data_IF_091918939467
#
_entry.id   IF_091918939467
#
_cell.length_a   1.000
_cell.length_b   1.000
_cell.length_c   1.000
_cell.angle_alpha   90.00
_cell.angle_beta   90.00
_cell.angle_gamma   90.00
#
_symmetry.space_group_name_H-M   'P 1'
#
loop_
_entity.id
_entity.type
_entity.pdbx_description
1 polymer ?
#
# COMPACT_ATOMS: atom_id res chain seq x y z
N UNK A 1 -43.27 43.89 -18.96
CA UNK A 1 -42.82 45.24 -18.38
C UNK A 1 -41.24 45.09 -18.47
N UNK A 2 -40.58 45.40 -19.73
CA UNK A 2 -38.90 46.59 -19.68
C UNK A 2 -37.72 46.47 -18.93
N UNK A 3 -36.92 46.17 -19.58
CA UNK A 3 -35.86 46.29 -20.85
C UNK A 3 -34.74 45.97 -20.36
N UNK A 4 -34.04 44.95 -21.11
CA UNK A 4 -32.66 45.80 -22.39
C UNK A 4 -32.06 46.49 -21.97
N UNK A 5 -30.61 46.22 -22.00
CA UNK A 5 -29.75 46.91 -22.45
C UNK A 5 -28.54 46.31 -22.86
N UNK A 6 -27.82 46.42 -23.96
CA UNK A 6 -26.67 45.77 -24.46
C UNK A 6 -25.56 47.27 -24.44
N UNK A 7 -24.25 46.87 -24.05
CA UNK A 7 -23.62 47.92 -24.39
C UNK A 7 -22.54 47.16 -25.42
N UNK A 8 -22.00 46.96 -26.17
CA UNK A 8 -20.65 46.44 -27.05
C UNK A 8 -19.87 47.82 -27.15
N UNK A 9 -18.44 47.70 -26.90
CA UNK A 9 -17.41 48.90 -27.16
C UNK A 9 -16.25 47.89 -28.01
N UNK A 10 -16.31 48.58 -29.23
CA UNK A 10 -15.37 47.90 -30.62
C UNK A 10 -14.05 48.26 -30.16
N UNK A 11 -13.47 47.74 -30.75
CA UNK A 11 -11.49 48.07 -31.27
C UNK A 11 -11.48 49.45 -32.31
N UNK A 12 -9.91 49.90 -31.53
CA UNK A 12 -9.38 50.69 -32.60
C UNK A 12 -7.95 50.58 -32.79
N UNK A 13 -7.62 50.28 -33.97
CA UNK A 13 -6.31 50.32 -34.58
C UNK A 13 -5.36 51.52 -34.55
N UNK A 14 -4.36 51.83 -34.38
CA UNK A 14 -3.32 52.22 -34.84
C UNK A 14 -1.82 52.07 -35.61
N UNK A 15 -1.85 52.05 -36.83
CA UNK A 15 -0.42 52.13 -37.12
C UNK A 15 0.18 53.29 -37.49
N UNK A 16 1.36 53.42 -37.62
CA UNK A 16 2.08 54.52 -37.89
C UNK A 16 3.76 54.02 -38.63
N UNK A 17 3.85 53.82 -39.96
CA UNK A 17 4.96 54.04 -40.19
C UNK A 17 6.04 54.98 -40.24
N UNK A 18 7.14 55.03 -40.48
CA UNK A 18 8.24 56.06 -40.92
C UNK A 18 9.41 55.26 -41.66
N UNK A 19 9.42 55.21 -42.63
CA UNK A 19 10.38 55.19 -43.32
C UNK A 19 11.62 56.31 -43.67
N UNK A 20 13.20 55.62 -43.46
CA UNK A 20 13.70 56.81 -44.02
C UNK A 20 15.36 55.97 -44.60
N UNK A 21 15.56 56.62 -45.49
CA UNK A 21 16.33 56.34 -46.86
C UNK A 21 18.13 56.81 -46.81
N UNK A 22 18.04 55.84 -47.75
CA UNK A 22 19.51 55.51 -48.24
C UNK A 22 20.81 56.48 -48.55
N UNK A 23 21.79 56.43 -48.22
CA UNK A 23 22.94 56.53 -49.28
C UNK A 23 24.15 56.18 -49.19
N UNK A 24 25.23 55.45 -50.39
CA UNK A 24 26.33 54.85 -50.27
C UNK A 24 27.24 56.02 -49.91
N UNK A 25 28.86 55.48 -49.89
CA UNK A 25 29.63 56.10 -50.58
C UNK A 25 30.90 55.17 -50.39
N UNK A 26 31.27 55.33 -51.34
CA UNK A 26 33.17 54.42 -52.05
C UNK A 26 33.89 53.68 -51.15
N UNK A 27 34.84 53.47 -51.20
CA UNK A 27 36.16 52.38 -51.00
C UNK A 27 37.33 53.79 -51.50
N UNK A 28 38.18 53.25 -50.49
CA UNK A 28 38.87 52.58 -51.12
C UNK A 28 40.40 52.15 -51.47
N UNK A 29 40.98 51.14 -51.55
CA UNK A 29 41.68 50.14 -51.74
C UNK A 29 42.97 50.39 -51.26
N UNK A 30 44.24 49.72 -50.29
CA UNK A 30 45.39 49.74 -50.65
C UNK A 30 45.70 48.10 -49.77
N UNK A 31 45.71 47.01 -50.62
CA UNK A 31 47.19 46.29 -50.50
C UNK A 31 47.66 45.17 -49.53
N UNK A 32 47.42 44.19 -49.79
CA UNK A 32 48.80 43.12 -49.40
C UNK A 32 49.32 43.39 -47.89
N UNK A 33 49.83 42.28 -46.75
CA UNK A 33 50.25 41.02 -46.81
C UNK A 33 49.84 39.96 -46.40
N UNK A 34 50.39 38.89 -47.09
CA UNK A 34 50.40 37.48 -46.95
C UNK A 34 51.07 37.07 -45.73
N UNK A 35 49.67 36.48 -44.58
CA UNK A 35 50.19 35.05 -43.88
C UNK A 35 49.51 34.09 -43.96
N UNK A 36 49.85 32.81 -43.70
CA UNK A 36 49.13 31.30 -43.51
C UNK A 36 48.01 31.57 -42.65
N UNK A 37 46.88 31.59 -42.47
CA UNK A 37 45.77 31.53 -41.29
C UNK A 37 46.03 29.86 -41.13
N UNK A 38 46.63 29.59 -39.92
CA UNK A 38 45.94 28.15 -39.43
C UNK A 38 45.05 27.92 -38.94
N UNK A 39 43.86 26.87 -39.80
CA UNK A 39 42.95 26.52 -39.42
C UNK A 39 42.97 25.51 -38.00
N UNK A 40 42.31 26.26 -37.14
CA UNK A 40 42.20 25.74 -35.92
C UNK A 40 40.82 24.89 -35.72
N UNK A 41 40.97 23.95 -36.29
CA UNK A 41 39.83 23.26 -35.77
C UNK A 41 38.99 22.82 -34.82
N UNK A 42 38.41 23.32 -33.82
CA UNK A 42 37.69 23.31 -32.43
C UNK A 42 36.68 21.99 -32.83
N UNK A 43 37.21 21.55 -32.27
CA UNK A 43 36.15 20.31 -32.29
C UNK A 43 35.10 20.58 -30.77
N UNK A 44 34.15 21.33 -31.67
CA UNK A 44 33.13 21.36 -29.98
C UNK A 44 32.73 19.83 -30.07
N UNK A 45 32.89 18.88 -28.99
CA UNK A 45 32.61 17.73 -28.74
C UNK A 45 31.04 18.18 -27.68
N UNK A 46 29.70 18.42 -28.30
CA UNK A 46 28.80 18.64 -27.91
C UNK A 46 28.54 17.65 -26.44
N UNK A 47 29.12 17.84 -25.22
CA UNK A 47 27.67 16.96 -24.61
C UNK A 47 26.62 17.11 -24.49
N UNK A 48 26.06 16.36 -24.87
CA UNK A 48 24.76 16.51 -25.27
C UNK A 48 24.10 15.76 -23.46
N UNK A 49 24.24 16.77 -22.79
CA UNK A 49 23.40 16.73 -21.18
C UNK A 49 21.77 15.94 -21.72
N UNK A 50 22.23 14.95 -21.50
CA UNK A 50 20.30 14.03 -21.66
C UNK A 50 19.89 14.78 -20.40
N UNK A 51 19.31 15.67 -19.97
CA UNK A 51 18.19 16.39 -19.10
C UNK A 51 17.49 15.34 -19.35
N UNK A 52 17.07 14.17 -18.15
CA UNK A 52 16.31 13.93 -18.15
C UNK A 52 15.08 14.07 -17.48
N UNK A 53 14.29 14.75 -18.08
CA UNK A 53 12.64 15.36 -17.75
C UNK A 53 12.44 14.78 -16.42
N UNK A 54 12.06 15.30 -15.50
CA UNK A 54 11.58 14.81 -14.18
C UNK A 54 10.06 14.74 -14.44
N UNK A 55 9.47 13.27 -14.36
CA UNK A 55 8.38 12.93 -14.33
C UNK A 55 7.33 13.77 -13.57
N UNK A 56 6.33 14.56 -14.01
CA UNK A 56 5.79 15.14 -13.57
C UNK A 56 4.60 14.06 -13.31
N UNK A 57 4.20 14.02 -11.70
CA UNK A 57 3.04 13.15 -11.37
C UNK A 57 2.03 14.47 -11.41
N UNK A 58 1.02 14.00 -11.88
CA UNK A 58 -0.12 14.96 -11.82
C UNK A 58 -1.02 14.96 -10.67
N UNK A 59 -1.93 16.38 -10.08
CA UNK A 59 -2.18 16.46 -8.45
C UNK A 59 -3.37 14.58 -8.58
N UNK A 60 -3.11 14.06 -7.36
CA UNK A 60 -4.85 13.55 -7.01
C UNK A 60 -5.97 13.98 -7.54
N UNK A 61 -7.02 13.23 -7.77
CA UNK A 61 -8.44 13.85 -8.22
C UNK A 61 -8.84 14.60 -7.15
N UNK A 62 -9.36 15.39 -6.72
CA UNK A 62 -10.07 16.51 -5.94
C UNK A 62 -11.44 15.59 -5.62
N UNK A 63 -12.17 14.92 -4.53
CA UNK A 63 -12.80 13.71 -4.20
C UNK A 63 -13.56 14.52 -3.16
N UNK A 64 -15.04 14.66 -3.22
CA UNK A 64 -16.05 15.11 -2.10
C UNK A 64 -16.37 13.71 -1.23
N UNK A 65 -15.19 13.61 -0.37
CA UNK A 65 -14.81 12.82 1.28
C UNK A 65 -14.34 13.18 2.26
N UNK A 66 -14.64 12.40 3.17
CA UNK A 66 -14.00 12.86 4.71
C UNK A 66 -12.45 13.00 4.56
N UNK A 67 -12.38 11.90 4.63
CA UNK A 67 -10.86 10.98 4.22
C UNK A 67 -10.83 10.23 3.22
N UNK A 68 -9.50 10.16 3.01
CA UNK A 68 -9.03 8.56 1.67
C UNK A 68 -7.82 8.00 2.05
N UNK A 69 -7.27 7.40 1.83
CA UNK A 69 -5.99 6.64 1.79
C UNK A 69 -5.74 5.82 0.25
N UNK A 70 -5.06 6.12 -0.54
CA UNK A 70 -4.15 5.00 -1.61
C UNK A 70 -3.19 4.99 -1.29
N UNK A 71 -2.99 3.15 -1.01
CA UNK A 71 -1.80 3.43 -1.02
C UNK A 71 -1.29 1.81 -1.99
N UNK A 72 -0.05 1.95 -2.29
CA UNK A 72 0.25 0.44 -3.06
C UNK A 72 0.90 -0.53 -1.69
N UNK A 73 0.30 -1.84 -2.06
CA UNK A 73 0.18 -3.28 -1.14
C UNK A 73 1.94 -3.40 -1.23
N UNK A 74 2.52 -3.08 -1.64
CA UNK A 74 3.93 -4.29 -1.92
C UNK A 74 4.44 -3.20 -1.06
N UNK A 75 4.58 -2.20 -1.68
CA UNK A 75 6.00 -1.23 -0.71
C UNK A 75 5.06 -0.46 0.51
N UNK A 76 3.95 -0.72 0.66
CA UNK A 76 3.35 -0.15 1.55
C UNK A 76 3.22 1.81 1.48
N UNK A 77 3.76 1.99 0.42
CA UNK A 77 3.98 3.67 0.08
C UNK A 77 2.16 4.54 0.13
N UNK A 78 2.07 5.48 0.45
CA UNK A 78 0.45 5.96 0.00
C UNK A 78 1.15 6.92 -1.05
N UNK A 79 0.46 6.95 -1.88
CA UNK A 79 0.57 7.44 -3.26
C UNK A 79 -0.49 8.53 -3.23
N UNK A 80 -1.50 8.78 -2.42
CA UNK A 80 -2.40 9.98 -2.36
C UNK A 80 -3.34 9.31 -1.13
N UNK A 81 -3.37 10.59 -0.51
CA UNK A 81 -4.64 10.54 0.51
C UNK A 81 -5.01 12.26 0.93
N UNK A 82 -5.88 12.26 1.90
CA UNK A 82 -7.02 13.10 2.28
C UNK A 82 -7.10 13.30 3.90
N UNK A 83 -6.88 13.94 4.70
CA UNK A 83 -6.72 13.32 6.12
C UNK A 83 -6.88 11.84 6.48
N UNK A 84 -5.57 11.42 6.10
CA UNK A 84 -5.61 10.00 6.56
C UNK A 84 -6.00 9.35 7.82
N UNK A 85 -5.53 10.15 8.71
CA UNK A 85 -5.14 9.74 10.39
C UNK A 85 -6.67 10.22 10.87
N UNK A 86 -7.78 11.11 10.31
CA UNK A 86 -8.74 11.34 11.15
C UNK A 86 -9.66 10.43 11.45
N UNK A 87 -10.08 10.26 12.96
CA UNK A 87 -10.68 9.52 13.81
C UNK A 87 -12.24 9.53 12.94
N UNK A 88 -12.98 8.40 12.45
CA UNK A 88 -14.34 8.66 11.89
C UNK A 88 -14.91 7.35 12.32
N UNK A 89 -16.70 7.24 12.62
CA UNK A 89 -17.04 6.44 12.46
C UNK A 89 -16.70 5.54 11.36
N UNK A 90 -16.40 3.72 11.31
CA UNK A 90 -16.01 3.34 10.19
C UNK A 90 -17.36 2.63 9.36
N UNK A 91 -18.49 1.95 10.59
CA UNK A 91 -19.39 1.43 10.30
C UNK A 91 -18.82 -0.30 9.60
N UNK A 92 -19.83 -1.22 8.86
CA UNK A 92 -19.24 -2.23 9.07
C UNK A 92 -17.95 -2.65 8.33
N UNK A 93 -16.99 -1.64 7.89
CA UNK A 93 -15.39 -1.76 7.84
C UNK A 93 -15.01 -2.59 8.82
N UNK A 94 -15.52 -2.36 10.18
CA UNK A 94 -14.77 -3.07 11.63
C UNK A 94 -15.32 -4.88 11.17
N UNK A 95 -15.68 -4.84 10.32
CA UNK A 95 -15.89 -6.83 10.13
C UNK A 95 -14.35 -7.01 9.36
N UNK A 96 -13.52 -6.22 8.89
CA UNK A 96 -12.47 -6.24 8.71
C UNK A 96 -11.62 -6.82 9.43
N UNK A 97 -11.72 -6.44 10.59
CA UNK A 97 -10.69 -6.80 11.93
C UNK A 97 -11.52 -8.45 12.34
N UNK A 98 -12.84 -8.44 12.47
CA UNK A 98 -13.65 -8.92 13.00
C UNK A 98 -13.25 -10.79 11.79
N UNK A 99 -13.40 -10.48 10.46
CA UNK A 99 -12.93 -11.39 9.47
C UNK A 99 -11.42 -11.75 9.68
N UNK A 100 -10.44 -11.00 9.50
CA UNK A 100 -9.11 -11.09 10.18
C UNK A 100 -8.88 -11.88 11.28
N UNK A 101 -9.32 -11.88 12.88
CA UNK A 101 -9.24 -12.23 13.84
C UNK A 101 -9.96 -14.33 13.35
N UNK A 102 -10.82 -14.47 13.06
CA UNK A 102 -11.78 -15.39 12.67
C UNK A 102 -10.10 -16.40 11.34
N UNK A 103 -9.99 -15.55 10.24
CA UNK A 103 -9.21 -16.20 9.45
C UNK A 103 -7.64 -16.34 10.33
N UNK A 104 -7.26 -15.75 11.20
CA UNK A 104 -6.12 -15.97 11.97
C UNK A 104 -6.26 -17.05 13.00
N UNK A 105 -7.44 -17.25 13.71
CA UNK A 105 -7.44 -18.39 14.60
C UNK A 105 -7.71 -19.53 13.40
N UNK A 106 -8.25 -19.59 12.31
CA UNK A 106 -8.24 -21.06 11.18
C UNK A 106 -6.83 -21.08 10.88
N UNK A 107 -6.09 -20.28 10.40
CA UNK A 107 -4.68 -20.35 9.78
C UNK A 107 -3.49 -21.22 11.16
N UNK A 108 -4.13 -20.48 12.41
CA UNK A 108 -3.57 -21.08 13.36
C UNK A 108 -3.67 -22.56 13.98
N UNK A 109 -4.83 -22.78 13.66
CA UNK A 109 -5.47 -24.11 13.92
C UNK A 109 -6.44 -24.33 15.09
N UNK A 110 -6.58 -23.02 15.88
CA UNK A 110 -7.12 -23.04 17.01
C UNK A 110 -9.32 -23.37 16.61
N UNK A 111 -9.71 -22.89 15.25
CA UNK A 111 -10.78 -23.49 14.70
C UNK A 111 -10.50 -24.06 13.92
N UNK A 112 -11.72 -24.94 13.33
CA UNK A 112 -11.73 -25.40 11.83
C UNK A 112 -12.50 -24.83 11.18
N UNK A 113 -12.18 -25.06 9.70
CA UNK A 113 -13.15 -24.81 8.38
C UNK A 113 -14.66 -25.34 8.83
N UNK A 114 -14.93 -26.71 9.48
CA UNK A 114 -16.00 -27.28 9.76
C UNK A 114 -16.25 -27.25 10.85
N UNK A 115 -15.97 -26.33 12.14
CA UNK A 115 -16.59 -26.34 13.42
C UNK A 115 -18.09 -25.23 13.52
N UNK A 116 -19.09 -25.90 14.53
CA UNK A 116 -20.40 -25.50 14.17
C UNK A 116 -20.51 -24.06 14.88
N UNK A 117 -20.71 -22.61 14.64
CA UNK A 117 -20.82 -22.14 15.35
C UNK A 117 -22.59 -21.69 15.59
N UNK A 118 -22.51 -21.77 16.87
CA UNK A 118 -24.52 -21.64 17.32
C UNK A 118 -24.95 -20.41 16.92
N UNK A 119 -26.11 -20.29 16.43
CA UNK A 119 -26.61 -18.71 16.97
C UNK A 119 -27.77 -18.38 18.23
N UNK A 120 -26.84 -17.77 18.73
CA UNK A 120 -27.44 -17.80 20.26
C UNK A 120 -28.55 -16.31 20.21
N UNK A 121 -29.33 -16.33 21.31
CA UNK A 121 -30.34 -14.75 20.86
C UNK A 121 -29.96 -13.58 20.88
N UNK A 122 -27.90 -13.06 21.25
CA UNK A 122 -27.80 -12.19 21.74
C UNK A 122 -27.19 -12.16 20.45
N UNK A 123 -27.00 -12.97 19.22
CA UNK A 123 -26.23 -12.73 18.00
C UNK A 123 -27.31 -12.58 17.23
N UNK A 124 -28.61 -13.29 17.35
CA UNK A 124 -29.31 -13.41 16.30
C UNK A 124 -30.22 -12.23 15.80
N UNK A 125 -30.28 -12.68 14.28
CA UNK A 125 -30.98 -11.22 13.88
C UNK A 125 -32.37 -11.34 13.93
N UNK A 126 -32.78 -11.15 14.11
CA UNK A 126 -34.81 -11.25 14.72
C UNK A 126 -35.58 -10.49 13.86
N UNK A 127 -35.29 -10.64 12.58
CA UNK A 127 -35.58 -10.40 10.88
C UNK A 127 -35.88 -8.73 11.05
N UNK A 128 -34.64 -8.09 11.63
CA UNK A 128 -34.65 -6.64 11.45
C UNK A 128 -34.43 -6.57 10.04
N UNK A 129 -35.13 -5.30 9.65
CA UNK A 129 -35.07 -4.81 8.27
C UNK A 129 -33.70 -3.45 8.31
N UNK A 130 -33.52 -3.41 9.92
CA UNK A 130 -32.59 -2.49 9.79
C UNK A 130 -30.85 -2.56 10.02
N UNK A 131 -30.75 -3.94 10.15
CA UNK A 131 -29.29 -4.42 9.96
C UNK A 131 -29.28 -5.22 9.11
N UNK A 132 -27.74 -5.59 8.51
CA UNK A 132 -27.24 -6.59 7.65
C UNK A 132 -27.61 -7.81 8.18
N UNK A 133 -27.50 -8.98 8.10
CA UNK A 133 -27.60 -10.48 8.42
C UNK A 133 -27.77 -11.72 7.22
N UNK A 134 -26.94 -12.43 8.03
CA UNK A 134 -26.36 -13.65 7.05
C UNK A 134 -27.95 -14.49 7.20
N UNK A 135 -28.71 -14.16 8.39
CA UNK A 135 -30.16 -14.99 8.57
C UNK A 135 -29.69 -16.29 9.38
N UNK A 136 -28.56 -16.66 9.90
CA UNK A 136 -28.75 -17.89 10.11
C UNK A 136 -29.88 -18.47 11.48
N UNK A 137 -30.73 -19.19 11.51
CA UNK A 137 -31.88 -19.41 12.29
C UNK A 137 -31.36 -19.58 13.90
N UNK A 138 -32.39 -18.93 14.87
CA UNK A 138 -32.18 -19.41 15.93
C UNK A 138 -31.98 -20.55 16.68
N UNK A 139 -31.11 -20.70 17.33
CA UNK A 139 -30.62 -22.31 17.70
C UNK A 139 -30.15 -23.50 17.05
N UNK A 140 -30.14 -22.48 15.66
CA UNK A 140 -29.12 -23.53 14.75
C UNK A 140 -27.77 -23.38 14.64
N UNK A 141 -26.80 -24.00 13.75
CA UNK A 141 -25.60 -23.77 13.26
C UNK A 141 -24.96 -23.55 12.17
N UNK A 142 -24.01 -23.07 12.04
CA UNK A 142 -23.28 -22.69 10.24
C UNK A 142 -21.81 -23.08 10.88
N UNK A 143 -21.21 -23.44 9.74
CA UNK A 143 -19.85 -23.63 9.83
C UNK A 143 -18.99 -22.64 9.86
N UNK A 144 -17.61 -22.60 10.48
CA UNK A 144 -17.02 -21.36 10.69
C UNK A 144 -16.61 -20.76 8.93
N UNK A 145 -16.47 -21.24 8.52
CA UNK A 145 -16.01 -21.11 6.90
C UNK A 145 -17.41 -20.06 6.32
N UNK A 146 -18.55 -21.22 6.50
CA UNK A 146 -19.67 -19.84 6.33
C UNK A 146 -19.94 -18.77 6.98
N UNK A 147 -20.01 -18.61 7.87
CA UNK A 147 -20.24 -17.59 9.05
C UNK A 147 -18.93 -16.17 8.18
N UNK A 148 -17.71 -17.03 7.84
CA UNK A 148 -17.05 -16.12 6.90
C UNK A 148 -17.51 -15.30 5.88
N UNK A 149 -17.84 -16.50 5.30
CA UNK A 149 -18.37 -15.82 4.33
C UNK A 149 -19.78 -14.80 3.97
N UNK A 150 -20.51 -15.40 5.34
CA UNK A 150 -21.71 -14.15 5.71
C UNK A 150 -21.39 -13.08 6.10
N UNK A 151 -20.18 -13.02 7.10
CA UNK A 151 -19.31 -11.68 7.15
C UNK A 151 -18.53 -10.95 6.02
N UNK A 152 -18.12 -11.62 5.45
CA UNK A 152 -17.53 -10.52 4.60
C UNK A 152 -18.77 -10.60 2.81
N UNK A 153 -19.21 -11.23 2.73
CA UNK A 153 -20.12 -10.59 1.73
C UNK A 153 -21.51 -10.31 1.89
N UNK A 154 -22.35 -10.94 3.05
CA UNK A 154 -23.45 -10.45 3.32
C UNK A 154 -22.77 -9.18 4.25
N UNK A 155 -21.87 -9.11 5.40
CA UNK A 155 -21.99 -7.96 5.60
C UNK A 155 -22.87 -8.53 7.27
N UNK A 156 -22.92 -9.68 7.24
CA UNK A 156 -23.77 -10.01 8.80
C UNK A 156 -23.30 -10.25 9.88
N UNK A 157 -24.30 -9.22 10.71
CA UNK A 157 -24.46 -8.86 12.02
C UNK A 157 -24.19 -10.05 13.06
N UNK A 158 -25.57 -10.74 12.20
CA UNK A 158 -25.79 -11.85 13.50
C UNK A 158 -24.15 -12.90 13.36
N UNK A 159 -23.53 -13.10 12.51
CA UNK A 159 -22.38 -14.27 12.04
C UNK A 159 -21.22 -13.42 12.59
N UNK A 160 -20.72 -11.99 12.57
CA UNK A 160 -19.84 -10.95 13.34
C UNK A 160 -20.02 -11.14 14.73
N UNK A 161 -21.44 -11.29 15.40
CA UNK A 161 -21.61 -11.72 16.72
C UNK A 161 -21.55 -13.14 17.33
N UNK A 162 -22.03 -13.95 16.78
CA UNK A 162 -21.99 -15.37 16.84
C UNK A 162 -20.53 -15.93 16.42
N UNK A 163 -19.61 -15.31 15.93
CA UNK A 163 -17.69 -15.59 16.02
C UNK A 163 -17.41 -14.70 17.21
N UNK A 164 -17.68 -13.49 17.50
CA UNK A 164 -17.04 -12.79 18.51
C UNK A 164 -17.51 -13.86 19.86
N UNK A 165 -18.34 -14.37 19.98
CA UNK A 165 -18.97 -15.02 20.92
C UNK A 165 -18.43 -16.63 21.07
N UNK A 166 -18.61 -16.97 19.86
CA UNK A 166 -17.68 -18.51 20.24
C UNK A 166 -16.38 -18.44 20.17
N UNK A 167 -15.27 -17.00 19.54
CA UNK A 167 -13.98 -17.26 20.06
C UNK A 167 -13.40 -16.98 21.36
N UNK A 168 -14.11 -15.97 21.95
CA UNK A 168 -14.26 -15.30 23.08
C UNK A 168 -14.82 -15.78 24.18
N UNK A 169 -15.80 -16.13 23.96
CA UNK A 169 -16.93 -16.53 24.66
C UNK A 169 -18.59 -15.28 25.12
N UNK A 170 -17.71 -14.41 25.05
CA UNK A 170 -18.57 -12.47 24.46
C UNK A 170 -18.16 -11.65 23.58
N UNK A 171 -18.80 -10.35 23.27
CA UNK A 171 -18.40 -10.02 22.15
C UNK A 171 -17.70 -8.83 22.99
N UNK A 172 -17.38 -8.37 24.16
CA UNK A 172 -16.90 -7.56 25.36
C UNK A 172 -15.33 -8.08 24.78
N UNK A 173 -15.04 -9.58 25.71
CA UNK A 173 -13.82 -9.90 25.70
C UNK A 173 -13.40 -10.39 23.98
N UNK A 174 -14.00 -10.22 23.27
CA UNK A 174 -13.95 -10.13 21.71
C UNK A 174 -13.33 -8.64 20.96
N UNK A 175 -14.16 -7.91 21.50
CA UNK A 175 -13.06 -6.79 21.43
C UNK A 175 -11.57 -5.96 21.86
N UNK A 176 -11.59 -6.70 22.88
CA UNK A 176 -9.93 -6.20 23.69
C UNK A 176 -9.23 -6.71 22.93
N UNK A 177 -9.90 -8.50 21.95
CA UNK A 177 -8.75 -9.39 21.03
C UNK A 177 -8.51 -8.49 19.64
N UNK A 178 -9.96 -7.50 19.47
CA UNK A 178 -9.38 -6.77 18.21
C UNK A 178 -8.61 -5.59 18.74
N UNK A 179 -8.92 -4.73 19.34
CA UNK A 179 -7.88 -3.86 19.93
C UNK A 179 -6.72 -4.26 20.03
N UNK A 180 -6.64 -5.25 20.95
CA UNK A 180 -4.68 -5.75 20.68
C UNK A 180 -3.95 -6.16 19.40
N UNK A 181 -4.57 -6.73 18.44
CA UNK A 181 -4.73 -6.98 16.84
C UNK A 181 -4.39 -5.98 16.21
N UNK A 182 -5.12 -4.80 16.35
CA UNK A 182 -5.06 -3.32 15.68
C UNK A 182 -3.85 -2.81 16.37
N UNK A 183 -3.63 -2.89 17.33
CA UNK A 183 -2.13 -2.05 17.94
C UNK A 183 -0.98 -3.33 17.51
N UNK A 184 -1.01 -4.43 17.75
CA UNK A 184 0.11 -5.28 17.18
C UNK A 184 0.25 -5.26 15.72
N UNK A 185 -0.94 -4.95 14.36
CA UNK A 185 -0.74 -4.80 13.02
C UNK A 185 -0.21 -2.82 12.98
N UNK A 186 -0.19 -2.18 14.01
CA UNK A 186 0.04 -0.66 14.01
C UNK A 186 -0.95 -0.01 13.98
N UNK A 187 -2.08 -0.29 13.80
CA UNK A 187 -3.70 1.12 13.96
C UNK A 187 -3.11 1.77 15.11
N UNK A 188 -3.28 2.67 14.87
CA UNK A 188 -3.08 3.92 15.59
C UNK A 188 -4.26 4.98 16.05
N UNK A 189 -5.06 5.32 15.46
CA UNK A 189 -5.99 5.46 15.23
C UNK A 189 -7.78 4.99 15.06
N UNK A 190 -7.77 3.67 15.90
CA UNK A 190 -8.62 2.88 15.97
C UNK A 190 -8.79 2.25 17.26
N UNK A 191 -9.96 2.45 17.65
CA UNK A 191 -10.47 1.47 18.58
C UNK A 191 -12.07 1.17 18.49
N UNK A 192 -12.06 -0.23 18.62
CA UNK A 192 -13.27 -1.11 18.69
C UNK A 192 -13.67 -1.32 19.82
N UNK A 193 -15.17 -1.62 19.74
CA UNK A 193 -16.43 -1.06 20.70
C UNK A 193 -17.44 -2.18 20.42
N UNK A 194 -17.69 -3.04 19.37
CA UNK A 194 -18.43 -4.11 19.17
C UNK A 194 -18.14 -5.16 17.65
N UNK A 195 -18.11 -6.00 17.39
CA UNK A 195 -17.66 -7.11 16.44
C UNK A 195 -18.05 -6.42 15.10
N UNK A 196 -19.20 -5.47 15.16
CA UNK A 196 -20.54 -5.27 13.70
C UNK A 196 -19.88 -4.34 12.98
N UNK A 197 -19.78 -2.77 13.76
CA UNK A 197 -19.88 -1.33 13.47
C UNK A 197 -21.07 -0.76 13.37
N UNK A 198 -22.01 -1.13 14.52
CA UNK A 198 -23.23 -0.68 14.32
C UNK A 198 -22.38 0.64 15.32
N UNK A 199 -23.29 1.92 15.12
CA UNK A 199 -22.73 3.02 16.22
C UNK A 199 -22.77 3.03 17.35
N UNK A 200 -21.74 3.48 18.16
CA UNK A 200 -21.33 3.38 19.50
C UNK A 200 -20.49 4.69 19.62
N UNK A 201 -20.59 5.54 20.93
CA UNK A 201 -19.66 6.52 21.16
C UNK A 201 -17.93 5.73 21.53
N UNK A 202 -17.12 6.49 20.56
CA UNK A 202 -15.41 6.00 21.32
C UNK A 202 -15.96 4.51 19.94
N UNK A 203 -16.27 3.94 19.21
CA UNK A 203 -15.88 3.44 18.48
C UNK A 203 -15.84 4.38 16.80
N UNK A 204 -14.22 3.93 16.58
CA UNK A 204 -13.78 4.51 15.64
C UNK A 204 -12.76 3.87 14.77
N UNK A 205 -12.24 4.46 13.55
CA UNK A 205 -11.14 3.70 12.60
C UNK A 205 -10.30 5.23 11.79
N UNK A 206 -9.83 4.78 10.92
CA UNK A 206 -8.83 6.08 9.83
C UNK A 206 -8.90 5.48 8.34
N UNK A 207 -9.16 6.12 7.55
CA UNK A 207 -8.31 5.59 5.94
C UNK A 207 -7.41 4.94 6.25
N UNK A 208 -6.05 5.56 7.13
CA UNK A 208 -4.99 5.04 7.05
C UNK A 208 -5.24 3.62 7.97
N UNK A 209 -5.29 3.42 8.63
CA UNK A 209 -5.59 2.26 9.41
C UNK A 209 -6.20 0.99 8.77
N UNK A 210 -7.47 1.86 8.14
CA UNK A 210 -8.47 0.29 7.16
C UNK A 210 -7.41 0.28 6.35
N UNK A 211 -6.22 0.56 5.65
CA UNK A 211 -5.34 0.38 4.55
C UNK A 211 -4.45 -0.32 5.02
N UNK A 212 -4.16 0.29 6.40
CA UNK A 212 -2.99 -0.85 7.08
C UNK A 212 -4.00 -2.48 7.19
N UNK A 213 -4.71 -2.58 8.05
CA UNK A 213 -5.41 -3.37 8.01
C UNK A 213 -5.83 -4.48 6.50
N UNK A 214 -6.34 -3.76 6.22
CA UNK A 214 -6.58 -4.16 4.27
C UNK A 214 -5.27 -5.17 4.09
N UNK A 215 -3.74 -4.68 4.19
CA UNK A 215 -2.65 -4.64 3.58
C UNK A 215 -2.54 -6.09 4.54
N UNK A 216 -2.40 -6.11 5.68
CA UNK A 216 -2.48 -7.11 6.65
C UNK A 216 -3.75 -8.70 6.40
N UNK A 217 -4.47 -8.32 6.13
CA UNK A 217 -5.48 -9.47 5.58
C UNK A 217 -4.51 -9.87 4.42
N UNK A 218 -4.06 -8.84 3.43
CA UNK A 218 -4.11 -9.41 1.92
C UNK A 218 -2.35 -10.26 1.91
N UNK A 219 -1.73 -9.76 3.46
CA UNK A 219 -0.22 -11.01 3.37
C UNK A 219 -0.95 -11.76 4.04
N UNK A 220 -1.28 -11.65 5.27
CA UNK A 220 -1.62 -12.91 6.16
C UNK A 220 -2.48 -13.96 6.15
N UNK A 221 -3.86 -13.52 5.12
CA UNK A 221 -4.83 -14.48 4.91
C UNK A 221 -4.83 -14.82 3.90
N UNK A 222 -3.63 -15.21 2.79
CA UNK A 222 -3.83 -15.28 1.20
C UNK A 222 -4.69 -16.26 1.04
N UNK A 223 -4.88 -17.85 1.99
CA UNK A 223 -5.52 -18.44 2.18
C UNK A 223 -7.25 -18.52 1.88
N UNK A 224 -7.93 -17.07 2.72
CA UNK A 224 -8.70 -17.23 2.77
C UNK A 224 -9.09 -15.83 2.15
N UNK A 225 -8.45 -15.07 1.72
CA UNK A 225 -8.59 -13.79 0.77
C UNK A 225 -9.47 -13.82 -0.19
N UNK A 226 -9.88 -15.24 -1.22
CA UNK A 226 -10.37 -15.14 -2.44
C UNK A 226 -11.91 -14.95 -1.96
N UNK A 227 -12.50 -15.19 -0.53
CA UNK A 227 -13.83 -14.88 -0.27
C UNK A 227 -13.83 -13.70 -0.39
N UNK A 228 -13.03 -12.73 -0.07
CA UNK A 228 -13.89 -11.06 -0.23
C UNK A 228 -13.84 -10.93 -2.15
N UNK A 229 -13.82 -11.82 -2.99
CA UNK A 229 -14.00 -11.42 -4.46
C UNK A 229 -15.32 -12.13 -4.84
N UNK A 230 -15.78 -13.25 -4.09
CA UNK A 230 -16.86 -13.89 -4.24
C UNK A 230 -18.45 -12.71 -4.28
N UNK A 231 -18.94 -13.15 -5.57
CA UNK A 231 -20.10 -11.74 -5.92
C UNK A 231 -21.15 -12.47 -4.87
N UNK A 232 -21.48 -13.35 -4.90
CA UNK A 232 -22.75 -13.91 -4.05
C UNK A 232 -22.24 -15.40 -3.40
N UNK A 233 -23.32 -15.36 -2.12
CA UNK A 233 -23.18 -16.54 -1.47
C UNK A 233 -24.78 -16.20 -0.83
N UNK A 234 -25.12 -18.11 -0.89
CA UNK A 234 -26.54 -18.14 -0.14
C UNK A 234 -26.38 -19.22 0.89
N UNK A 235 -26.97 -18.49 1.75
CA UNK A 235 -27.13 -19.38 2.82
C UNK A 235 -28.44 -19.24 3.43
N UNK A 236 -29.21 -20.63 3.78
CA UNK A 236 -30.51 -20.67 4.27
C UNK A 236 -31.36 -20.31 3.12
N UNK A 237 -31.31 -20.69 1.91
CA UNK A 237 -31.84 -20.34 0.96
C UNK A 237 -31.63 -19.32 0.31
N UNK A 238 -31.38 -18.21 1.61
CA UNK A 238 -31.40 -16.61 1.08
C UNK A 238 -30.15 -16.37 0.14
N UNK A 239 -30.06 -16.18 -1.41
CA UNK A 239 -29.20 -15.94 -1.55
C UNK A 239 -28.82 -13.97 -1.94
N UNK A 240 -27.75 -13.84 -1.49
CA UNK A 240 -27.26 -12.25 -1.29
C UNK A 240 -25.83 -11.72 -1.94
N UNK A 241 -25.92 -10.59 -2.34
CA UNK A 241 -24.82 -10.23 -3.42
C UNK A 241 -23.82 -9.59 -2.36
N UNK A 242 -22.70 -9.75 -2.86
CA UNK A 242 -20.98 -8.69 -2.27
C UNK A 242 -21.31 -6.80 -2.49
N UNK A 243 -21.47 -6.49 -1.42
CA UNK A 243 -22.31 -5.15 -1.22
C UNK A 243 -20.64 -4.33 -2.15
N UNK A 244 -20.30 -4.80 -2.02
CA UNK A 244 -18.81 -3.89 -2.99
C UNK A 244 -19.14 -3.72 -4.71
N UNK A 245 -19.69 -2.79 -5.13
CA UNK A 245 -20.07 -2.85 -6.48
C UNK A 245 -18.88 -2.92 -7.40
N UNK A 246 -17.88 -2.72 -7.35
CA UNK A 246 -16.73 -2.64 -7.73
C UNK A 246 -16.40 -4.18 -8.34
N UNK A 247 -16.67 -5.25 -7.49
CA UNK A 247 -15.91 -6.40 -8.07
C UNK A 247 -17.16 -6.67 -9.04
N UNK A 248 -18.41 -5.77 -9.81
CA UNK A 248 -19.45 -6.58 -10.79
C UNK A 248 -18.73 -5.40 -11.69
N UNK A 249 -18.00 -4.14 -11.90
CA UNK A 249 -17.64 -3.56 -13.02
C UNK A 249 -16.10 -3.75 -13.45
N UNK A 250 -15.88 -4.15 -12.57
CA UNK A 250 -14.00 -4.01 -12.45
C UNK A 250 -13.33 -5.11 -12.29
N UNK A 251 -12.89 -5.81 -13.40
CA UNK A 251 -11.80 -7.26 -13.34
C UNK A 251 -10.80 -7.32 -12.20
N UNK A 252 -10.30 -6.31 -12.33
CA UNK A 252 -8.80 -5.97 -10.99
C UNK A 252 -9.60 -5.89 -9.46
N UNK A 253 -10.39 -5.65 -9.49
CA UNK A 253 -10.93 -5.26 -7.82
C UNK A 253 -11.54 -6.75 -7.53
N UNK A 254 -10.43 -7.45 -6.30
CA UNK A 254 -10.52 -9.04 -5.53
C UNK A 254 -11.09 -8.59 -4.39
N UNK A 255 -11.35 -7.11 -3.84
CA UNK A 255 -12.00 -7.30 -2.53
C UNK A 255 -12.23 -5.68 -1.93
N UNK A 256 -12.26 -5.29 -0.97
CA UNK A 256 -12.80 -6.11 0.33
C UNK A 256 -14.13 -5.93 1.19
N UNK A 257 -14.58 -4.19 1.52
CA UNK A 257 -15.52 -4.15 2.40
C UNK A 257 -15.67 -3.03 2.01
N UNK A 258 -17.33 -2.78 2.23
CA UNK A 258 -18.37 -1.49 2.33
C UNK A 258 -18.57 -1.61 4.01
N UNK A 259 -18.95 0.00 4.54
CA UNK A 259 -19.83 0.26 5.20
C UNK A 259 -20.48 1.38 5.30
N UNK A 260 -21.92 1.72 6.36
CA UNK A 260 -22.84 2.35 5.57
C UNK A 260 -23.24 2.50 7.23
N UNK A 261 -23.44 3.43 7.71
CA UNK A 261 -24.52 4.06 8.92
C UNK A 261 -24.77 5.67 8.64
N UNK A 262 -25.80 6.11 8.92
CA UNK A 262 -25.88 7.59 9.49
C UNK A 262 -25.07 8.90 9.37
N UNK A 263 -23.75 8.43 10.74
CA UNK A 263 -23.18 8.97 10.86
C UNK A 263 -21.81 8.60 10.30
N UNK A 264 -21.69 7.85 10.12
CA UNK A 264 -20.12 7.16 9.17
C UNK A 264 -20.23 7.83 7.11
N UNK A 265 -21.34 7.73 7.04
CA UNK A 265 -21.78 7.97 5.83
C UNK A 265 -21.39 6.71 5.31
N UNK A 266 -20.83 6.82 3.82
CA UNK A 266 -20.78 5.49 2.79
C UNK A 266 -19.53 5.65 2.91
N UNK A 267 -18.61 4.28 3.27
CA UNK A 267 -17.27 3.61 3.69
C UNK A 267 -16.88 2.76 2.86
N UNK A 268 -15.64 2.59 2.47
CA UNK A 268 -15.52 1.56 1.45
C UNK A 268 -13.93 1.24 1.28
N UNK A 269 -13.08 0.13 1.79
CA UNK A 269 -11.94 -0.77 1.35
C UNK A 269 -12.12 -1.28 0.42
N UNK A 270 -11.16 -1.00 -0.75
CA UNK A 270 -11.04 -1.87 -2.39
C UNK A 270 -9.62 -2.21 -2.12
N UNK A 271 -9.46 -3.24 -2.72
CA UNK A 271 -8.22 -3.62 -3.39
C UNK A 271 -8.45 -3.96 -4.86
N UNK A 272 -7.08 -3.66 -5.67
CA UNK A 272 -7.39 -3.92 -7.03
C UNK A 272 -6.13 -4.48 -7.77
N UNK A 273 -5.66 -5.65 -8.72
CA UNK A 273 -4.44 -6.00 -8.87
C UNK A 273 -4.55 -5.54 -10.01
N UNK A 274 -3.30 -4.84 -10.91
CA UNK A 274 -3.11 -5.01 -12.41
C UNK A 274 -1.88 -5.36 -12.80
N UNK A 275 -1.55 -6.42 -13.56
CA UNK A 275 -0.33 -7.17 -13.90
C UNK A 275 0.60 -7.37 -12.23
N UNK A 276 1.49 -6.66 -11.94
CA UNK A 276 2.22 -6.79 -10.57
C UNK A 276 1.79 -6.17 -9.66
N UNK A 277 1.43 -4.76 -10.03
CA UNK A 277 1.47 -4.11 -8.76
C UNK A 277 -0.22 -4.13 -8.59
N UNK A 278 -0.73 -4.10 -7.17
CA UNK A 278 -1.68 -3.90 -6.22
C UNK A 278 -2.27 -3.01 -5.51
N UNK A 279 -3.24 -1.91 -5.47
CA UNK A 279 -3.50 -1.10 -4.65
C UNK A 279 -4.74 -1.08 -4.03
N UNK A 280 -4.50 -0.26 -2.78
CA UNK A 280 -5.20 -0.30 -1.57
C UNK A 280 -5.97 1.29 -1.46
N UNK A 281 -7.44 1.03 -1.77
CA UNK A 281 -8.16 2.30 -1.46
C UNK A 281 -8.84 1.99 0.02
N UNK A 282 -8.79 2.94 0.56
CA UNK A 282 -9.60 3.31 1.98
C UNK A 282 -10.35 4.82 2.37
N UNK A 283 -11.28 5.06 1.87
CA UNK A 283 -12.28 5.94 1.71
C UNK A 283 -13.59 6.11 2.49
N UNK A 284 -13.43 7.47 3.59
CA UNK A 284 -14.47 7.38 4.08
C UNK A 284 -15.42 8.64 4.40
N UNK A 285 -16.68 8.70 4.12
CA UNK A 285 -17.64 9.72 4.08
C UNK A 285 -18.11 9.94 3.15
N UNK A 286 -18.25 9.36 1.98
CA UNK A 286 -19.24 9.63 1.12
C UNK A 286 -20.14 10.06 0.87
N UNK A 287 -21.11 10.66 0.22
CA UNK A 287 -22.91 10.50 0.68
C UNK A 287 -23.63 9.38 -0.50
N UNK A 288 -23.07 8.87 -0.99
CA UNK A 288 -23.82 7.89 -2.06
C UNK A 288 -22.86 6.67 -1.74
N UNK A 289 -23.59 5.64 -2.30
CA UNK A 289 -23.09 4.40 -2.97
C UNK A 289 -22.67 4.56 -4.09
N UNK A 290 -23.25 5.35 -5.29
CA UNK A 290 -22.77 5.78 -6.42
C UNK A 290 -20.97 6.81 -6.11
N UNK A 291 -20.97 7.11 -5.68
CA UNK A 291 -19.82 8.19 -5.03
C UNK A 291 -18.70 7.57 -4.69
N UNK A 292 -18.99 6.32 -3.38
CA UNK A 292 -18.04 5.64 -3.01
C UNK A 292 -17.67 5.18 -4.03
N UNK A 293 -18.35 4.23 -5.11
CA UNK A 293 -17.69 3.18 -5.69
C UNK A 293 -16.97 4.34 -6.83
N UNK A 294 -17.33 5.26 -7.56
CA UNK A 294 -16.55 6.19 -8.23
C UNK A 294 -15.55 7.10 -7.92
N UNK A 295 -15.51 7.74 -6.87
CA UNK A 295 -14.19 7.89 -6.21
C UNK A 295 -13.08 7.07 -5.64
N UNK A 296 -13.56 5.96 -5.35
CA UNK A 296 -12.55 4.43 -5.37
C UNK A 296 -12.10 4.28 -6.96
N UNK A 297 -12.70 4.30 -7.67
CA UNK A 297 -12.41 3.80 -9.20
C UNK A 297 -11.77 5.08 -9.56
N UNK A 298 -11.82 6.08 -9.52
CA UNK A 298 -11.02 7.34 -9.01
C UNK A 298 -9.58 7.60 -9.08
N UNK A 299 -9.26 7.27 -7.58
CA UNK A 299 -8.11 6.84 -6.70
C UNK A 299 -7.17 5.68 -7.56
N UNK A 300 -8.26 4.32 -7.91
CA UNK A 300 -7.21 3.33 -8.30
C UNK A 300 -7.03 3.60 -9.80
N UNK A 301 -7.54 4.26 -10.87
CA UNK A 301 -7.39 4.74 -12.22
C UNK A 301 -5.56 5.76 -11.92
N UNK A 302 -5.96 6.78 -10.96
CA UNK A 302 -4.78 7.59 -10.92
C UNK A 302 -3.46 6.97 -10.36
N UNK A 303 -4.09 6.05 -9.17
CA UNK A 303 -2.46 5.16 -9.04
C UNK A 303 -2.23 4.46 -9.92
N UNK A 304 -2.55 3.28 -10.84
CA UNK A 304 -2.22 2.60 -11.96
C UNK A 304 -1.88 3.42 -13.27
N UNK A 305 -2.13 4.70 -13.66
CA UNK A 305 -1.74 5.30 -14.40
C UNK A 305 -0.76 6.25 -14.52
N UNK A 306 -0.15 6.52 -13.19
CA UNK A 306 0.82 7.45 -12.43
C UNK A 306 2.04 6.54 -11.92
N UNK A 307 1.95 5.11 -11.45
CA UNK A 307 2.90 4.70 -10.83
C UNK A 307 3.18 3.17 -10.83
N UNK A 308 4.18 2.67 -10.78
CA UNK A 308 4.45 1.21 -11.29
C UNK A 308 4.93 0.56 -10.09
N UNK A 309 4.75 -0.69 -9.75
CA UNK A 309 5.57 -1.28 -8.35
C UNK A 309 6.38 -1.82 -9.26
N UNK A 310 8.00 -2.04 -8.91
CA UNK A 310 9.00 -2.72 -9.61
C UNK A 310 9.41 -3.79 -8.34
N UNK A 311 9.63 -4.80 -8.60
CA UNK A 311 10.46 -5.91 -7.98
C UNK A 311 11.69 -5.92 -7.69
N UNK A 312 12.48 -5.39 -7.22
CA UNK A 312 14.21 -5.08 -6.68
C UNK A 312 14.68 -6.30 -6.53
N UNK A 313 14.43 -7.21 -5.39
CA UNK A 313 15.07 -8.51 -4.83
C UNK A 313 13.78 -9.01 -4.37
N UNK A 314 14.18 -10.42 -5.09
CA UNK A 314 13.13 -11.81 -4.07
C UNK A 314 13.34 -11.80 -2.39
N UNK A 315 13.01 -12.04 -1.68
CA UNK A 315 12.87 -12.91 -0.64
C UNK A 315 13.34 -14.25 -0.46
N UNK A 316 14.40 -14.25 0.98
CA UNK A 316 14.44 -15.65 1.17
C UNK A 316 15.55 -16.03 0.03
N UNK A 317 16.08 -15.35 -0.89
CA UNK A 317 17.13 -15.79 -1.37
C UNK A 317 18.87 -15.01 -0.69
N UNK A 318 19.79 -15.57 -1.63
CA UNK A 318 21.39 -14.60 -0.96
C UNK A 318 21.06 -13.56 -2.20
N UNK A 319 21.52 -12.71 -1.61
CA UNK A 319 21.96 -11.40 -2.90
C UNK A 319 23.43 -10.87 -2.48
N UNK A 320 24.12 -11.64 -1.40
CA UNK A 320 25.50 -11.35 -1.32
C UNK A 320 25.96 -12.67 -0.04
N UNK A 321 27.24 -12.81 -0.15
CA UNK A 321 28.20 -13.50 0.87
C UNK A 321 28.73 -12.68 1.10
N UNK A 322 29.45 -12.33 2.90
CA UNK A 322 29.76 -11.77 2.99
C UNK A 322 30.70 -12.60 4.37
N UNK A 323 32.07 -12.30 4.86
CA UNK A 323 32.71 -12.59 5.76
C UNK A 323 32.42 -12.67 6.71
N UNK A 324 32.76 -13.95 7.97
CA UNK A 324 32.63 -13.46 9.41
C UNK A 324 33.84 -13.96 9.91
N UNK A 325 33.69 -13.70 10.74
CA UNK A 325 34.70 -13.81 12.01
C UNK A 325 34.33 -14.63 13.20
N UNK A 326 35.46 -15.80 13.71
CA UNK A 326 35.35 -16.92 14.67
C UNK A 326 34.27 -17.44 14.42
N UNK A 327 33.67 -17.80 13.28
CA UNK A 327 32.56 -19.22 12.91
C UNK A 327 33.09 -20.80 12.55
N UNK A 328 31.83 -21.03 12.73
CA UNK A 328 32.46 -22.65 11.84
C UNK A 328 32.84 -22.45 10.71
N UNK A 329 32.09 -21.04 9.58
CA UNK A 329 32.45 -21.20 8.63
C UNK A 329 33.18 -19.38 8.37
N UNK A 330 33.59 -19.42 7.38
CA UNK A 330 34.16 -18.02 7.12
C UNK A 330 33.58 -16.90 6.58
N UNK A 331 32.00 -17.61 5.87
CA UNK A 331 31.45 -16.82 5.46
C UNK A 331 29.82 -16.79 5.15
N UNK A 332 28.83 -15.93 5.31
CA UNK A 332 27.47 -15.94 5.60
C UNK A 332 27.00 -15.31 4.62
N UNK A 333 25.70 -16.72 3.70
CA UNK A 333 24.80 -15.86 3.26
C UNK A 333 23.64 -14.80 3.88
N UNK A 334 23.44 -13.62 3.44
CA UNK A 334 22.62 -12.75 3.38
C UNK A 334 21.52 -12.47 2.58
N UNK A 335 20.17 -12.11 3.19
CA UNK A 335 19.55 -11.93 1.88
C UNK A 335 18.24 -11.22 2.29
N UNK A 336 16.91 -10.81 2.55
CA UNK A 336 15.77 -10.21 2.81
C UNK A 336 14.56 -11.29 3.61
N UNK A 337 13.73 -11.38 3.98
CA UNK A 337 12.62 -11.92 4.80
C UNK A 337 11.26 -11.75 3.69
N UNK A 338 11.10 -10.63 3.02
CA UNK A 338 10.04 -10.34 2.14
C UNK A 338 11.20 -9.85 0.89
N UNK A 339 9.70 -9.96 -0.10
CA UNK A 339 10.25 -9.20 -1.59
C UNK A 339 10.72 -7.55 -1.31
N UNK A 340 11.23 -7.09 -1.78
CA UNK A 340 12.07 -6.00 -1.83
C UNK A 340 11.34 -5.02 -3.16
N UNK A 341 10.63 -4.53 -3.24
CA UNK A 341 9.25 -4.17 -3.66
C UNK A 341 9.35 -1.96 -4.05
N UNK A 342 9.32 -1.70 -4.63
CA UNK A 342 9.55 -0.21 -4.40
C UNK A 342 8.80 0.24 -5.79
N UNK A 343 7.53 1.28 -5.30
CA UNK A 343 6.54 2.21 -6.23
C UNK A 343 7.09 3.19 -6.61
N UNK A 344 7.26 3.57 -7.73
CA UNK A 344 7.94 5.30 -8.48
C UNK A 344 6.85 5.24 -9.92
N UNK A 345 6.95 6.86 -10.16
CA UNK A 345 6.28 7.24 -11.10
C UNK A 345 6.82 6.44 -11.91
N UNK A 346 5.54 6.28 -12.73
CA UNK A 346 5.77 5.25 -14.09
C UNK A 346 6.66 5.45 -15.20
N UNK A 347 7.55 4.46 -15.93
CA UNK A 347 8.91 4.46 -16.61
C UNK A 347 10.08 5.09 -15.77
N UNK A 348 10.79 5.64 -14.87
CA UNK A 348 11.56 5.38 -13.97
C UNK A 348 11.92 4.11 -13.40
N UNK A 349 11.88 3.02 -13.46
CA UNK A 349 11.94 1.56 -12.81
C UNK A 349 13.34 0.75 -13.43
N UNK A 350 14.23 1.34 -14.27
CA UNK A 350 15.33 1.53 -15.19
C UNK A 350 16.22 2.15 -14.25
N UNK A 351 16.39 3.68 -13.66
CA UNK A 351 17.01 4.55 -12.90
C UNK A 351 17.41 3.78 -11.50
N UNK A 352 16.62 3.18 -10.53
CA UNK A 352 16.57 2.85 -9.39
C UNK A 352 17.65 2.08 -9.48
N UNK A 353 18.49 2.25 -8.67
CA UNK A 353 20.10 1.83 -8.11
C UNK A 353 19.62 1.03 -6.75
N UNK A 354 20.17 -0.06 -6.42
CA UNK A 354 20.06 -0.93 -5.26
C UNK A 354 21.67 -0.96 -4.83
N UNK A 355 21.65 -1.05 -3.78
CA UNK A 355 22.84 -1.22 -2.82
C UNK A 355 22.57 -1.98 -1.83
N UNK A 356 23.68 -3.08 -1.77
CA UNK A 356 24.27 -3.18 0.11
C UNK A 356 24.56 -2.54 0.58
N UNK A 357 24.54 -2.24 2.32
CA UNK A 357 25.63 -2.16 3.40
C UNK A 357 25.19 -2.90 4.30
N UNK A 358 26.37 -3.97 4.37
CA UNK A 358 26.38 -4.71 5.40
C UNK A 358 27.26 -4.34 6.33
N UNK A 359 26.69 -4.90 7.73
CA UNK A 359 27.92 -4.34 9.37
C UNK A 359 28.98 -4.63 8.91
N UNK A 360 30.19 -4.35 9.15
CA UNK A 360 31.96 -4.40 9.10
C UNK A 360 31.91 -5.20 10.38
N UNK A 361 32.97 -6.24 10.34
CA UNK A 361 33.11 -7.16 11.12
C UNK A 361 32.37 -8.19 11.88
N UNK A 362 31.65 -8.42 11.32
CA UNK A 362 30.57 -9.62 11.76
C UNK A 362 31.28 -11.05 12.44
N UNK A 363 30.70 -11.34 13.31
CA UNK A 363 31.57 -12.14 14.17
C UNK A 363 30.54 -13.27 14.74
N UNK A 364 30.54 -14.74 14.71
CA UNK A 364 29.45 -15.48 15.22
C UNK A 364 29.76 -15.77 16.98
N UNK A 365 28.96 -16.12 17.74
CA UNK A 365 27.78 -16.87 16.56
C UNK A 365 26.25 -15.52 16.42
N UNK A 366 26.05 -16.00 15.31
CA UNK A 366 25.04 -15.10 14.32
C UNK A 366 24.30 -16.22 14.17
N UNK A 367 22.65 -16.15 14.95
CA UNK A 367 21.10 -16.54 14.37
C UNK A 367 20.21 -16.40 12.69
N UNK A 368 19.78 -17.37 12.66
CA UNK A 368 19.00 -16.94 11.89
C UNK A 368 18.17 -16.03 11.31
N UNK A 369 18.15 -14.62 10.64
CA UNK A 369 17.19 -13.90 11.04
C UNK A 369 17.67 -12.35 11.46
N UNK A 370 19.12 -12.86 12.27
CA UNK A 370 19.70 -11.52 12.49
C UNK A 370 19.59 -10.64 11.44
N UNK A 371 19.74 -9.27 11.88
CA UNK A 371 19.78 -8.03 10.98
C UNK A 371 21.33 -7.88 11.23
N UNK A 372 21.82 -8.13 9.84
CA UNK A 372 23.48 -8.12 9.54
C UNK A 372 23.58 -6.58 8.31
N UNK A 373 22.74 -5.97 8.37
CA UNK A 373 23.20 -4.37 7.09
C UNK A 373 21.46 -4.33 6.89
N UNK A 374 21.61 -3.40 5.75
CA UNK A 374 20.51 -3.22 5.07
C UNK A 374 20.63 -3.31 3.46
N UNK A 375 19.73 -3.35 2.99
CA UNK A 375 19.44 -3.05 1.29
C UNK A 375 18.53 -1.45 1.60
N UNK A 376 19.19 -0.88 0.05
CA UNK A 376 19.07 0.57 -0.06
C UNK A 376 18.62 0.79 -1.69
N UNK A 377 17.57 1.18 -1.41
CA UNK A 377 17.02 1.56 -3.49
C UNK A 377 16.76 2.76 -3.45
N UNK A 378 17.71 3.46 -4.04
CA UNK A 378 17.67 5.16 -4.91
C UNK A 378 17.29 5.41 -6.20
N UNK A 379 16.64 6.53 -6.31
CA UNK A 379 16.57 7.01 -7.68
C UNK A 379 16.96 8.04 -7.39
N UNK A 380 17.57 9.00 -8.74
CA UNK A 380 18.57 9.81 -8.55
C UNK A 380 19.00 10.47 -7.56
N UNK A 381 19.69 9.51 -6.67
CA UNK A 381 20.44 9.84 -5.81
C UNK A 381 19.59 10.31 -4.17
N UNK A 382 18.12 10.22 -4.70
CA UNK A 382 17.57 9.97 -3.29
C UNK A 382 16.77 8.53 -2.99
N UNK A 383 17.07 8.32 -1.31
CA UNK A 383 16.54 7.01 -1.18
C UNK A 383 14.93 7.11 -0.62
N UNK A 384 14.47 5.65 -1.63
CA UNK A 384 13.32 5.50 -2.36
C UNK A 384 12.72 4.85 -1.04
N UNK A 385 13.27 3.69 -0.68
CA UNK A 385 13.06 2.42 0.75
C UNK A 385 14.48 2.01 1.16
N UNK A 386 14.29 1.92 2.45
CA UNK A 386 15.34 0.59 3.31
C UNK A 386 14.58 -0.29 3.68
N UNK A 387 15.26 -1.56 3.63
CA UNK A 387 14.83 -2.89 4.35
C UNK A 387 15.96 -3.40 5.03
N UNK A 388 16.13 -4.06 6.08
CA UNK A 388 16.98 -5.02 6.89
C UNK A 388 17.78 -6.38 6.07
N UNK A 389 18.85 -6.49 5.82
CA UNK A 389 19.52 -7.54 5.44
C UNK A 389 19.77 -8.39 6.66
N UNK A 390 19.14 -9.37 5.94
CA UNK A 390 18.97 -11.02 7.16
C UNK A 390 20.17 -11.88 7.31
N UNK A 391 20.67 -12.32 8.01
CA UNK A 391 21.28 -13.68 7.90
C UNK A 391 20.53 -15.16 7.52
N UNK A 392 20.80 -15.70 6.57
CA UNK A 392 19.66 -16.83 5.68
C UNK A 392 19.74 -18.10 6.54
N UNK A 393 21.05 -17.91 7.61
CA UNK A 393 21.58 -19.20 7.99
C UNK A 393 22.34 -19.22 9.46
N UNK A 394 22.09 -19.93 10.80
CA UNK A 394 22.56 -19.63 11.87
C UNK A 394 24.37 -20.05 11.74
N UNK A 395 25.31 -19.28 12.04
CA UNK A 395 26.40 -19.29 12.53
C UNK A 395 26.98 -19.97 13.57
N UNK A 396 27.63 -21.13 14.67
CA UNK A 396 27.94 -20.86 15.38
C UNK A 396 29.28 -20.95 15.01
N UNK A 397 30.02 -20.74 16.46
CA UNK A 397 31.43 -20.35 16.96
C UNK A 397 32.26 -21.74 16.75
N UNK A 398 33.16 -21.29 16.07
CA UNK A 398 34.74 -22.13 15.88
C UNK A 398 35.48 -22.84 16.99
N UNK A 399 35.52 -23.34 17.11
CA UNK A 399 36.77 -24.19 18.17
C UNK A 399 38.21 -23.09 18.57
N UNK A 400 38.50 -23.41 20.32
CA UNK A 400 39.31 -22.71 20.49
C UNK A 400 40.33 -22.34 19.71
N UNK A 401 40.99 -23.06 19.13
CA UNK A 401 42.28 -22.58 17.84
C UNK A 401 41.63 -21.63 16.90
N UNK A 402 40.62 -22.11 16.33
CA UNK A 402 40.51 -21.51 14.90
C UNK A 402 39.89 -20.06 15.19
N UNK A 403 39.21 -20.10 16.21
CA UNK A 403 39.16 -18.38 17.36
C UNK A 403 40.38 -17.30 17.78
N UNK A 404 41.33 -17.77 18.07
CA UNK A 404 42.77 -17.62 18.52
C UNK A 404 43.11 -17.38 16.93
N UNK A 405 43.32 -18.35 16.07
CA UNK A 405 43.67 -17.57 15.06
C UNK A 405 43.26 -16.53 14.24
N UNK A 406 41.94 -16.39 14.47
CA UNK A 406 40.78 -15.26 13.79
C UNK A 406 40.77 -14.10 14.68
N UNK A 407 41.53 -13.94 15.69
CA UNK A 407 41.65 -13.13 16.09
C UNK A 407 42.88 -12.16 15.88
N UNK A 408 43.65 -13.00 16.02
CA UNK A 408 45.22 -12.95 15.57
C UNK A 408 45.54 -12.19 13.99
N UNK A 409 44.31 -13.17 13.19
CA UNK A 409 44.32 -11.90 11.88
C UNK A 409 43.21 -10.77 11.59
N UNK A 410 42.60 -10.61 12.64
CA UNK A 410 41.92 -9.82 12.89
C UNK A 410 42.73 -8.04 13.41
N UNK A 411 43.44 -8.57 14.73
CA UNK A 411 44.52 -7.63 14.63
C UNK A 411 45.34 -6.79 13.70
N UNK A 412 45.87 -8.08 12.94
CA UNK A 412 46.91 -7.63 11.54
C UNK A 412 46.33 -6.91 10.76
N UNK A 413 44.87 -7.11 10.42
CA UNK A 413 43.81 -6.25 9.25
C UNK A 413 43.55 -5.09 10.12
N UNK A 414 43.59 -5.14 11.24
CA UNK A 414 43.27 -3.30 11.93
C UNK A 414 44.66 -2.77 11.77
N UNK A 415 45.81 -3.24 11.47
CA UNK A 415 47.60 -2.20 11.37
C UNK A 415 47.66 -2.31 10.31
N UNK A 416 47.43 -2.84 9.53
CA UNK A 416 47.40 -2.22 8.07
C UNK A 416 46.42 -1.84 7.31
N UNK A 417 45.54 -1.22 7.97
CA UNK A 417 44.25 -0.24 7.36
C UNK A 417 44.55 1.02 7.73
#
# INVERSE_FOLDING_TARGET
MCKQESARIRACFYATESCFSFTPYLEPTSLMSRLPVLLAATVLTGLSLTATAATIIPSPPVLDNKSFVLMDYDSGQILASSNPDLQLPMASLTKLMTSYIVEQSLLSNRLKETDQVRMNESAWCRGSSSESCMYVPLNSTASVVDMLRGIVIQSGNDASKAMAEHISGNEGAFTEVMNGEAKRIGMKNTHYLNATGLPMDGHYSSAMDSAVLARSIIHDSSKYYPIYSEKWFTFNNIKQGNRNALLFTDPSVDGLKTGHTDAAGYCQVTSAKRGPMRLIVAIFGTKSMQERAGQSRALLSYGFSNFETTALRPAKQSLATTPIWLGKTDTLNVGLADNFNVTLPRGQSSQVQVALSILPNLKAPIQKGQVVGKVIATLSGQTLAERPLLALEPIEEAGFFSRMMDHIKMFFSKLFK
#
